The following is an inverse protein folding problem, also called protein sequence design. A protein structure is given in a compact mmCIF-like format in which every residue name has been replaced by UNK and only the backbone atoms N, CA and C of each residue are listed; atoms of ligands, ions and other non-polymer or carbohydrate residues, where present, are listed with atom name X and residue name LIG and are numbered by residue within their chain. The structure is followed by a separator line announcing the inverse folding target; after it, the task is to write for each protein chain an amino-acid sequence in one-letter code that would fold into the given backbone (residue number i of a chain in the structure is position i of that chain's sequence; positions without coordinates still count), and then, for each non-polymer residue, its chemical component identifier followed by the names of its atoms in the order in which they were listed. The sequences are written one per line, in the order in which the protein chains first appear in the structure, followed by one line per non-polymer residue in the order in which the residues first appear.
data_IF_548035459108
#
_entry.id   IF_548035459108
#
_cell.length_a   1.000
_cell.length_b   1.000
_cell.length_c   1.000
_cell.angle_alpha   90.00
_cell.angle_beta   90.00
_cell.angle_gamma   90.00
#
_symmetry.space_group_name_H-M   'P 1'
#
loop_
_entity.id
_entity.type
_entity.pdbx_description
1 polymer ?
#
# COMPACT_ATOMS: atom_id res chain seq x y z
N UNK A 1 -6.82 -30.68 2.82
CA UNK A 1 -7.82 -31.25 1.70
C UNK A 1 -6.64 -32.02 0.50
N UNK A 2 -5.52 -31.82 0.28
CA UNK A 2 -4.20 -32.42 0.11
C UNK A 2 -4.05 -33.15 -0.08
N UNK A 3 -3.61 -33.13 1.52
CA UNK A 3 -2.83 -34.65 2.42
C UNK A 3 -4.17 -36.10 2.06
N UNK A 4 -5.17 -35.84 2.29
CA UNK A 4 -6.36 -36.50 2.49
C UNK A 4 -7.12 -37.07 1.38
N UNK A 5 -7.15 -36.27 0.13
CA UNK A 5 -7.62 -36.90 -1.06
C UNK A 5 -7.54 -35.93 -2.23
N UNK A 6 -7.26 -35.01 -2.35
CA UNK A 6 -6.94 -34.16 -3.66
C UNK A 6 -5.56 -34.25 -4.43
N UNK A 7 -4.94 -35.13 -3.55
CA UNK A 7 -3.15 -35.83 -4.19
C UNK A 7 -3.70 -37.11 -4.89
N UNK A 8 -4.88 -37.75 -4.84
CA UNK A 8 -5.14 -38.52 -5.52
C UNK A 8 -4.99 -38.57 -7.48
N UNK A 9 -4.51 -37.45 -7.67
CA UNK A 9 -4.01 -37.41 -9.06
C UNK A 9 -2.46 -37.48 -8.87
N UNK A 10 -1.64 -38.16 -9.91
CA UNK A 10 -0.47 -37.86 -10.02
C UNK A 10 0.82 -38.29 -8.73
N UNK A 11 0.25 -39.35 -8.46
CA UNK A 11 1.37 -39.96 -7.17
C UNK A 11 2.18 -39.29 -5.89
N UNK A 12 1.28 -38.10 -5.17
CA UNK A 12 1.58 -37.81 -4.36
C UNK A 12 1.03 -39.17 -3.26
N UNK A 13 1.62 -39.19 -2.19
CA UNK A 13 1.23 -40.12 -1.24
C UNK A 13 -0.03 -39.55 0.00
N UNK A 14 -1.29 -40.78 -0.07
CA UNK A 14 -2.47 -40.32 0.09
C UNK A 14 -2.02 -40.82 2.16
N UNK A 15 -1.70 -39.62 2.60
CA UNK A 15 -1.47 -39.64 4.14
C UNK A 15 -2.02 -39.64 5.27
N UNK A 16 -3.90 -39.59 4.26
CA UNK A 16 -5.14 -39.07 5.63
C UNK A 16 -5.21 -40.81 6.12
N UNK A 17 -5.04 -41.73 5.72
CA UNK A 17 -4.69 -43.45 6.65
C UNK A 17 -3.86 -43.30 7.34
N UNK A 18 -2.40 -42.68 7.10
CA UNK A 18 -1.56 -42.82 8.17
C UNK A 18 -1.54 -42.03 9.51
N UNK A 19 -2.51 -40.70 9.44
CA UNK A 19 -3.15 -39.66 9.93
C UNK A 19 -4.10 -40.26 11.07
N UNK A 20 -5.07 -40.70 10.56
CA UNK A 20 -6.40 -41.67 11.38
C UNK A 20 -6.35 -41.65 12.70
N UNK A 21 -4.91 -43.09 12.75
CA UNK A 21 -4.84 -43.64 13.82
C UNK A 21 -4.20 -42.84 14.84
N UNK A 22 -3.32 -41.51 14.75
CA UNK A 22 -3.19 -40.66 15.36
C UNK A 22 -3.65 -39.73 15.95
N UNK A 23 -4.81 -39.39 14.97
CA UNK A 23 -5.75 -38.24 15.50
C UNK A 23 -6.89 -39.01 16.18
N UNK A 24 -7.15 -40.07 16.31
CA UNK A 24 -7.86 -41.25 16.75
C UNK A 24 -7.55 -41.52 18.43
N UNK A 25 -6.07 -41.62 18.26
CA UNK A 25 -5.35 -41.85 19.70
C UNK A 25 -5.17 -40.43 20.47
N UNK A 26 -5.23 -39.66 19.80
CA UNK A 26 -5.23 -38.09 20.29
C UNK A 26 -3.56 -37.59 20.72
N UNK A 27 -2.77 -38.81 20.01
CA UNK A 27 -1.29 -38.40 19.63
C UNK A 27 -1.15 -36.99 18.89
N UNK A 28 -1.86 -36.67 17.59
CA UNK A 28 -1.58 -35.66 17.07
C UNK A 28 -2.89 -34.81 17.12
N UNK A 29 -2.35 -33.73 17.68
CA UNK A 29 -3.06 -32.10 17.90
C UNK A 29 -3.08 -31.46 16.38
N UNK A 30 -3.70 -30.62 15.43
CA UNK A 30 -3.26 -30.53 14.32
C UNK A 30 -4.84 -29.33 14.38
N UNK A 31 -4.13 -28.56 12.97
CA UNK A 31 -5.18 -27.19 13.29
C UNK A 31 -5.03 -27.45 11.15
N UNK A 32 -6.23 -27.75 10.92
CA UNK A 32 -6.41 -28.04 9.24
C UNK A 32 -7.00 -26.73 8.99
N UNK A 33 -6.52 -26.17 7.77
CA UNK A 33 -7.40 -25.27 7.15
C UNK A 33 -7.29 -25.86 5.00
N UNK A 34 -8.34 -24.88 4.95
CA UNK A 34 -9.53 -25.75 3.67
C UNK A 34 -10.23 -24.69 3.26
N UNK A 35 -10.70 -24.99 2.12
CA UNK A 35 -11.67 -24.05 1.55
C UNK A 35 -13.38 -24.96 1.90
N UNK A 36 -14.52 -24.46 2.19
CA UNK A 36 -15.56 -25.36 2.40
C UNK A 36 -15.93 -26.33 1.22
N UNK A 37 -15.95 -26.09 -0.03
CA UNK A 37 -15.87 -26.95 -1.05
C UNK A 37 -15.04 -27.93 -0.79
N UNK A 38 -13.44 -27.85 -0.82
CA UNK A 38 -12.67 -29.19 -0.32
C UNK A 38 -13.23 -29.60 1.12
N UNK A 39 -13.43 -29.31 2.17
CA UNK A 39 -14.33 -29.93 3.09
C UNK A 39 -15.16 -30.61 2.68
N UNK A 40 -16.35 -30.24 2.25
CA UNK A 40 -17.42 -31.01 2.04
C UNK A 40 -17.00 -31.96 0.95
N UNK A 41 -16.06 -31.93 0.11
CA UNK A 41 -15.70 -32.99 -1.04
C UNK A 41 -14.56 -34.42 -0.29
N UNK A 42 -13.83 -33.85 0.95
CA UNK A 42 -12.83 -34.75 0.38
C UNK A 42 -12.69 -34.75 2.28
N UNK A 43 -13.52 -33.99 3.29
CA UNK A 43 -13.50 -34.31 4.81
C UNK A 43 -14.93 -34.68 4.81
N UNK A 44 -16.03 -34.39 4.63
CA UNK A 44 -17.14 -34.19 5.40
C UNK A 44 -17.80 -35.80 4.88
N UNK A 45 -16.97 -36.15 4.08
CA UNK A 45 -17.40 -37.46 2.97
C UNK A 45 -16.66 -38.86 3.87
N UNK A 46 -15.76 -38.42 4.52
CA UNK A 46 -15.26 -39.45 5.45
C UNK A 46 -15.54 -39.43 7.14
N UNK A 47 -16.40 -40.52 7.31
CA UNK A 47 -16.49 -40.83 8.77
C UNK A 47 -16.00 -41.08 9.65
N UNK A 48 -14.12 -40.74 9.03
CA UNK A 48 -13.18 -40.97 10.87
C UNK A 48 -13.14 -39.59 10.77
N UNK A 49 -12.34 -38.41 9.86
CA UNK A 49 -12.24 -37.28 9.30
C UNK A 49 -13.17 -36.47 10.02
N UNK A 50 -14.46 -36.21 9.71
CA UNK A 50 -15.47 -35.53 10.06
C UNK A 50 -15.35 -35.85 11.85
N UNK A 51 -15.56 -37.01 11.95
CA UNK A 51 -15.87 -36.85 13.74
C UNK A 51 -14.15 -36.72 14.95
N UNK A 52 -13.48 -36.13 14.02
CA UNK A 52 -11.91 -35.51 14.62
C UNK A 52 -11.99 -34.11 14.05
N UNK A 53 -12.52 -33.51 13.91
CA UNK A 53 -12.40 -32.33 12.92
C UNK A 53 -13.68 -31.39 13.43
N UNK A 54 -13.08 -30.46 14.46
CA UNK A 54 -14.43 -29.78 14.29
C UNK A 54 -14.38 -28.55 13.45
N UNK A 55 -15.08 -28.07 11.93
CA UNK A 55 -15.49 -27.26 11.67
C UNK A 55 -15.31 -25.52 12.86
N UNK A 56 -14.85 -24.97 12.42
CA UNK A 56 -15.00 -22.94 12.61
C UNK A 56 -14.56 -22.49 11.02
N UNK A 57 -15.97 -21.78 10.93
CA UNK A 57 -16.26 -21.12 9.77
C UNK A 57 -15.38 -19.78 10.11
N UNK A 58 -14.35 -19.38 8.84
CA UNK A 58 -14.07 -18.52 8.68
C UNK A 58 -14.21 -17.53 7.44
N UNK A 59 -14.90 -16.71 7.78
CA UNK A 59 -15.83 -15.65 6.95
C UNK A 59 -14.99 -14.37 6.18
N UNK A 60 -14.70 -13.71 5.42
CA UNK A 60 -14.85 -12.76 5.01
C UNK A 60 -14.94 -11.55 5.26
N UNK A 61 -14.03 -10.96 6.22
CA UNK A 61 -14.32 -9.76 7.15
C UNK A 61 -14.92 -8.42 5.95
N UNK A 62 -16.03 -7.48 7.03
CA UNK A 62 -16.26 -6.80 6.11
C UNK A 62 -15.48 -5.78 6.15
N UNK A 63 -15.58 -4.83 5.08
CA UNK A 63 -15.03 -3.44 4.60
C UNK A 63 -14.24 -2.45 6.13
N UNK A 64 -14.91 -2.14 7.32
CA UNK A 64 -15.16 -1.93 8.24
C UNK A 64 -14.11 -2.79 9.40
N UNK A 65 -13.91 -3.97 9.41
CA UNK A 65 -13.33 -5.14 10.23
C UNK A 65 -11.83 -4.82 9.32
N UNK A 66 -11.78 -4.99 8.11
CA UNK A 66 -10.54 -4.60 7.09
C UNK A 66 -9.71 -3.64 7.45
N UNK A 67 -10.36 -2.34 7.61
CA UNK A 67 -9.97 -0.68 8.05
C UNK A 67 -9.29 -1.44 9.35
N UNK A 68 -9.86 -2.29 10.19
CA UNK A 68 -9.22 -2.13 11.52
C UNK A 68 -8.17 -3.13 11.59
N UNK A 69 -8.20 -4.04 10.96
CA UNK A 69 -7.45 -5.08 10.28
C UNK A 69 -5.84 -4.35 9.87
N UNK A 70 -6.34 -3.36 9.12
CA UNK A 70 -5.07 -2.79 8.28
C UNK A 70 -4.38 -1.89 9.32
N UNK A 71 -5.19 -0.82 10.34
CA UNK A 71 -4.74 0.01 11.22
C UNK A 71 -3.71 -1.01 12.48
N UNK A 72 -4.39 -2.18 12.72
CA UNK A 72 -3.81 -2.89 13.38
C UNK A 72 -2.38 -3.18 12.83
N UNK A 73 -2.29 -3.27 11.69
CA UNK A 73 -0.88 -4.17 10.90
C UNK A 73 -0.31 -2.38 10.47
N UNK A 74 -0.77 -1.65 10.44
CA UNK A 74 0.20 -0.17 10.21
C UNK A 74 1.49 0.02 10.29
N UNK A 75 1.73 0.22 11.86
CA UNK A 75 3.32 0.34 11.89
C UNK A 75 4.13 -0.96 11.40
N UNK A 76 3.99 -2.17 11.20
CA UNK A 76 4.74 -2.74 10.28
C UNK A 76 4.72 -2.73 9.16
N UNK A 77 3.91 -2.36 8.35
CA UNK A 77 4.21 -2.20 7.30
C UNK A 77 5.05 -0.54 6.94
N UNK A 78 4.51 0.50 7.70
CA UNK A 78 5.39 1.56 7.57
C UNK A 78 6.83 1.18 8.10
N UNK A 79 7.14 0.38 8.84
CA UNK A 79 9.01 -0.15 9.37
C UNK A 79 9.14 -0.76 7.86
N UNK A 80 8.47 -1.30 7.82
CA UNK A 80 8.89 -2.29 6.55
C UNK A 80 9.52 -1.84 5.41
N UNK A 81 8.63 -0.84 5.17
CA UNK A 81 8.83 -0.02 3.64
C UNK A 81 9.47 1.40 3.51
N UNK A 82 9.43 1.93 5.59
CA UNK A 82 10.25 2.95 5.73
C UNK A 82 9.24 4.52 5.04
N UNK A 83 8.22 4.12 5.12
CA UNK A 83 7.06 5.27 4.80
C UNK A 83 5.83 5.46 5.71
N UNK A 84 4.97 6.62 5.91
CA UNK A 84 4.25 6.80 6.59
C UNK A 84 3.16 6.14 5.43
N UNK A 85 1.62 5.38 6.34
CA UNK A 85 0.38 4.96 5.64
C UNK A 85 -0.71 6.00 6.21
N UNK A 86 -1.10 6.89 6.01
CA UNK A 86 -2.41 7.96 6.08
C UNK A 86 -3.32 6.68 6.05
N UNK A 87 -4.22 7.44 7.34
CA UNK A 87 -5.36 6.52 7.79
C UNK A 87 -6.48 6.56 6.35
N UNK A 88 -6.80 7.37 5.94
CA UNK A 88 -7.26 7.68 4.53
C UNK A 88 -7.39 6.60 3.43
N UNK A 89 -5.50 6.66 3.47
CA UNK A 89 -5.09 5.10 2.40
C UNK A 89 -5.67 4.25 2.52
N UNK A 90 -5.94 3.65 4.07
CA UNK A 90 -6.33 2.37 4.68
C UNK A 90 -8.20 2.54 3.94
N UNK A 91 -8.41 3.38 4.52
CA UNK A 91 -10.08 3.59 4.09
C UNK A 91 -10.12 3.14 2.57
N UNK A 92 -9.55 3.94 1.77
CA UNK A 92 -9.58 4.29 0.00
C UNK A 92 -9.21 2.70 -0.55
N UNK A 93 -7.98 1.46 0.38
CA UNK A 93 -7.86 0.33 0.02
C UNK A 93 -8.97 -0.74 0.29
N UNK A 94 -9.51 -0.30 1.55
CA UNK A 94 -10.90 -1.39 1.82
C UNK A 94 -11.83 -0.96 1.19
N UNK A 95 -11.98 0.25 0.70
CA UNK A 95 -13.29 -0.01 -0.17
C UNK A 95 -13.15 -0.09 -1.58
N UNK A 96 -12.05 0.49 -1.87
CA UNK A 96 -11.92 0.47 -3.62
C UNK A 96 -11.58 -1.28 -3.63
N UNK A 97 -10.78 -2.03 -2.96
CA UNK A 97 -10.25 -3.47 -3.23
C UNK A 97 -11.55 -3.82 -2.99
N UNK A 98 -12.81 -3.86 -2.30
CA UNK A 98 -14.25 -4.37 -2.35
C UNK A 98 -14.89 -4.49 -3.75
N UNK A 99 -15.04 -3.22 -3.91
CA UNK A 99 -15.50 -2.64 -4.72
C UNK A 99 -15.09 -2.83 -6.41
N UNK A 100 -14.03 -3.24 -6.41
CA UNK A 100 -13.08 -3.42 -7.71
C UNK A 100 -12.52 -4.33 -8.12
N UNK A 101 -12.26 -5.19 -7.25
CA UNK A 101 -11.51 -6.53 -7.09
C UNK A 101 -12.66 -7.64 -6.68
N UNK A 102 -12.77 -8.07 -7.58
CA UNK A 102 -14.05 -9.01 -7.30
C UNK A 102 -13.47 -10.65 -7.42
N UNK A 103 -12.66 -10.89 -7.70
CA UNK A 103 -11.98 -12.30 -8.17
C UNK A 103 -10.96 -12.90 -6.29
N UNK A 104 -11.04 -11.66 -5.27
CA UNK A 104 -9.82 -11.88 -4.19
C UNK A 104 -10.79 -11.50 -3.20
N UNK A 105 -10.12 -11.69 -2.36
CA UNK A 105 -11.38 -12.21 -0.74
C UNK A 105 -10.31 -10.97 0.07
N UNK A 106 -10.68 -9.57 0.88
CA UNK A 106 -10.66 -9.28 1.83
C UNK A 106 -10.29 -10.44 3.17
N UNK A 107 -8.89 -9.82 4.13
CA UNK A 107 -8.88 -8.57 4.04
C UNK A 107 -7.49 -8.50 3.43
N UNK A 108 -6.92 -9.73 2.55
CA UNK A 108 -5.64 -10.18 1.52
C UNK A 108 -5.31 -8.84 0.75
N UNK A 109 -6.73 -8.79 -0.27
CA UNK A 109 -6.60 -7.96 -1.45
C UNK A 109 -6.19 -6.22 -0.73
N UNK A 110 -6.61 -5.95 0.25
CA UNK A 110 -6.36 -4.51 0.69
C UNK A 110 -5.43 -4.44 1.56
N UNK A 111 -4.55 -5.36 1.97
CA UNK A 111 -3.31 -5.50 2.44
C UNK A 111 -1.89 -5.46 1.45
N UNK A 112 -2.24 -6.41 0.37
CA UNK A 112 -1.51 -5.99 -0.97
C UNK A 112 -1.63 -4.73 -1.42
N UNK A 113 -3.09 -4.08 -1.75
CA UNK A 113 -2.52 -3.31 -2.29
C UNK A 113 -1.66 -1.76 -1.35
N UNK A 114 -2.05 -1.67 0.24
CA UNK A 114 -1.52 -0.92 0.75
C UNK A 114 0.03 -1.20 1.26
N UNK A 115 0.77 -2.67 0.56
CA UNK A 115 1.64 -3.22 0.51
C UNK A 115 2.47 -2.19 -1.12
N UNK A 116 1.81 -2.91 -2.08
CA UNK A 116 2.13 -2.08 -3.70
C UNK A 116 2.57 -0.83 -3.20
N UNK A 117 1.18 -0.24 -2.57
CA UNK A 117 1.47 1.40 -2.53
C UNK A 117 2.88 1.79 -2.17
N UNK A 118 3.06 1.46 -0.94
CA UNK A 118 4.37 1.88 0.39
C UNK A 118 5.68 1.17 -0.78
N UNK A 119 5.76 -0.06 -1.58
CA UNK A 119 7.02 -0.38 -1.81
C UNK A 119 6.79 1.07 -3.20
N UNK A 120 5.98 1.21 -4.15
CA UNK A 120 5.95 2.15 -4.92
C UNK A 120 6.65 3.38 -4.45
N UNK A 121 6.02 3.95 -3.26
CA UNK A 121 6.71 5.06 -2.75
C UNK A 121 7.93 5.20 -1.80
N UNK A 122 8.33 4.09 -1.70
CA UNK A 122 9.65 4.02 -0.79
C UNK A 122 10.75 4.14 -2.58
N UNK A 123 10.63 3.40 -3.35
CA UNK A 123 11.18 3.42 -4.68
C UNK A 123 11.38 4.91 -5.44
N UNK A 124 10.38 5.75 -4.97
CA UNK A 124 10.05 6.92 -5.56
C UNK A 124 11.25 8.24 -4.70
N UNK A 125 10.81 7.31 -3.37
CA UNK A 125 11.63 8.21 -2.30
C UNK A 125 13.45 8.37 -2.34
N UNK A 126 13.66 7.14 -3.15
CA UNK A 126 15.09 6.57 -3.15
C UNK A 126 15.83 7.15 -4.22
N UNK A 127 14.68 7.55 -5.74
CA UNK A 127 15.03 7.73 -6.50
C UNK A 127 15.39 9.37 -6.63
N UNK A 128 15.82 10.03 -7.71
CA UNK A 128 16.34 11.66 -8.02
C UNK A 128 14.64 12.11 -8.48
N UNK A 129 14.19 12.99 -8.08
CA UNK A 129 13.51 13.62 -8.43
C UNK A 129 13.05 14.47 -9.80
N UNK A 130 11.74 14.06 -10.52
CA UNK A 130 11.88 14.61 -12.11
C UNK A 130 12.57 15.63 -12.23
N UNK A 131 12.34 16.40 -11.51
CA UNK A 131 12.27 18.40 -11.82
C UNK A 131 14.02 18.31 -11.40
N UNK A 132 14.96 17.17 -10.72
CA UNK A 132 16.12 17.26 -10.67
C UNK A 132 16.85 16.66 -11.87
N UNK A 133 16.19 15.29 -12.18
CA UNK A 133 16.56 15.05 -13.64
C UNK A 133 16.70 15.66 -14.83
N UNK A 134 15.50 16.40 -15.24
CA UNK A 134 15.41 17.16 -16.06
C UNK A 134 16.77 18.56 -16.02
N UNK A 135 16.53 18.79 -14.93
CA UNK A 135 17.77 20.33 -14.47
C UNK A 135 19.31 19.46 -15.30
N UNK A 136 19.63 18.13 -14.72
CA UNK A 136 20.35 17.71 -14.81
C UNK A 136 20.83 16.95 -16.51
N UNK A 137 19.88 16.97 -17.09
CA UNK A 137 19.70 16.64 -18.51
C UNK A 137 19.95 18.17 -19.51
N UNK A 138 19.01 18.92 -18.85
CA UNK A 138 19.43 20.55 -19.69
C UNK A 138 20.87 20.77 -19.35
N UNK A 139 21.63 20.85 -18.14
CA UNK A 139 22.43 21.19 -18.31
C UNK A 139 23.82 20.55 -18.66
N UNK A 140 23.83 19.33 -19.00
CA UNK A 140 24.39 18.59 -20.25
C UNK A 140 24.18 18.62 -21.39
N UNK A 141 23.02 18.89 -21.64
CA UNK A 141 22.77 19.48 -23.19
C UNK A 141 23.81 20.79 -23.22
N UNK A 142 23.39 21.66 -22.74
CA UNK A 142 23.97 22.57 -22.80
C UNK A 142 25.59 22.65 -22.41
N UNK A 143 26.08 21.76 -21.75
CA UNK A 143 27.66 22.34 -21.49
C UNK A 143 28.28 21.36 -22.71
N UNK A 144 27.68 20.48 -23.35
CA UNK A 144 28.24 19.92 -24.60
C UNK A 144 27.93 20.83 -25.98
N UNK A 145 27.16 21.71 -25.58
CA UNK A 145 27.09 22.61 -26.60
C UNK A 145 27.99 24.20 -26.29
N UNK A 146 28.32 23.96 -25.58
CA UNK A 146 29.66 25.29 -24.69
C UNK A 146 30.76 24.53 -25.23
N UNK A 147 30.83 23.59 -24.99
CA UNK A 147 32.63 22.77 -25.55
C UNK A 147 32.31 22.21 -26.89
N UNK A 148 31.78 22.55 -27.65
CA UNK A 148 31.39 22.97 -29.03
C UNK A 148 32.24 24.06 -29.67
N UNK A 149 31.47 25.37 -28.83
CA UNK A 149 31.36 26.18 -29.77
C UNK A 149 32.39 27.16 -29.12
N UNK A 150 33.22 26.53 -27.89
CA UNK A 150 34.84 26.91 -27.19
C UNK A 150 35.94 26.53 -28.67
N UNK A 151 35.33 26.20 -29.45
CA UNK A 151 36.28 25.13 -30.69
C UNK A 151 35.68 26.57 -31.88
N UNK A 152 35.13 27.20 -32.17
CA UNK A 152 34.70 28.15 -32.76
C UNK A 152 35.22 29.42 -32.25
N UNK A 153 35.65 29.95 -33.73
CA UNK A 153 36.65 31.77 -33.59
C UNK A 153 35.70 32.71 -33.95
N UNK A 154 34.63 32.75 -34.75
CA UNK A 154 33.74 33.48 -35.37
C UNK A 154 32.55 34.30 -34.38
N UNK A 155 32.39 35.08 -34.84
CA UNK A 155 31.75 36.16 -33.52
C UNK A 155 30.80 36.14 -33.21
N UNK A 156 29.74 34.98 -33.92
CA UNK A 156 28.30 34.93 -33.69
C UNK A 156 28.34 33.83 -32.85
N UNK A 157 29.61 32.86 -32.91
CA UNK A 157 29.61 31.57 -31.70
C UNK A 157 30.29 32.43 -30.67
N UNK A 158 30.82 33.30 -30.37
CA UNK A 158 31.53 33.74 -29.15
C UNK A 158 30.20 34.62 -28.62
N UNK A 159 29.45 35.30 -28.77
CA UNK A 159 28.37 35.93 -28.87
C UNK A 159 27.54 34.58 -27.97
N UNK A 160 27.43 33.66 -28.48
CA UNK A 160 26.07 32.71 -28.40
C UNK A 160 27.03 31.90 -27.15
N UNK A 161 28.47 31.41 -26.87
CA UNK A 161 29.02 31.16 -25.86
C UNK A 161 28.77 32.27 -24.22
N UNK A 162 28.79 33.39 -24.88
CA UNK A 162 28.70 34.13 -23.47
C UNK A 162 27.09 33.90 -23.10
N UNK A 163 26.41 34.03 -23.93
CA UNK A 163 24.75 33.60 -23.28
C UNK A 163 24.39 32.45 -22.76
N UNK A 164 25.42 31.56 -23.25
CA UNK A 164 25.34 30.46 -22.68
C UNK A 164 26.05 29.86 -21.69
N UNK A 165 27.24 30.38 -21.71
CA UNK A 165 27.71 30.11 -20.20
C UNK A 165 26.81 31.29 -18.96
N UNK A 166 26.13 31.91 -19.16
CA UNK A 166 25.40 32.51 -18.22
C UNK A 166 23.91 31.36 -17.94
N UNK A 167 23.59 31.21 -19.09
CA UNK A 167 22.46 30.19 -18.95
C UNK A 167 22.58 28.54 -17.94
N UNK A 168 24.14 28.21 -18.33
CA UNK A 168 24.94 27.02 -17.75
C UNK A 168 25.29 27.24 -16.02
N UNK A 169 25.45 28.32 -15.95
CA UNK A 169 25.92 28.76 -14.74
C UNK A 169 24.51 28.82 -13.82
N UNK A 170 23.40 29.69 -14.05
CA UNK A 170 21.52 29.60 -14.09
C UNK A 170 21.49 28.34 -13.09
N UNK A 171 20.80 27.62 -14.32
CA UNK A 171 21.10 25.88 -14.21
C UNK A 171 21.62 25.29 -12.94
N UNK A 172 22.91 25.33 -13.23
CA UNK A 172 23.73 24.77 -12.00
C UNK A 172 23.33 25.04 -10.84
N UNK A 173 23.26 26.49 -11.04
CA UNK A 173 22.85 27.21 -9.44
C UNK A 173 21.35 26.46 -9.09
N UNK A 174 20.38 26.25 -9.87
CA UNK A 174 19.17 26.04 -9.54
C UNK A 174 19.37 24.08 -8.93
N UNK A 175 20.05 23.45 -10.01
CA UNK A 175 20.20 22.19 -9.67
C UNK A 175 21.28 22.16 -8.48
N UNK A 176 22.23 22.66 -8.27
CA UNK A 176 22.49 22.82 -6.77
C UNK A 176 21.78 22.82 -5.28
N UNK A 177 20.94 24.00 -5.70
CA UNK A 177 20.46 23.99 -4.82
C UNK A 177 19.30 22.90 -4.03
N UNK A 178 18.78 22.37 -5.48
CA UNK A 178 17.39 21.69 -5.39
C UNK A 178 18.03 20.15 -4.95
N UNK A 179 19.64 19.71 -5.91
CA UNK A 179 20.14 18.39 -5.11
C UNK A 179 20.61 18.48 -3.41
N UNK A 180 21.07 19.86 -3.45
CA UNK A 180 20.97 20.24 -1.97
C UNK A 180 19.85 19.96 -0.98
N UNK A 181 19.00 20.46 -1.20
CA UNK A 181 17.71 20.00 -0.23
C UNK A 181 17.36 18.42 -0.17
N UNK A 182 17.74 17.74 -1.64
CA UNK A 182 17.04 16.39 -2.12
C UNK A 182 17.65 15.93 -0.91
N UNK A 183 19.08 15.71 -0.82
CA UNK A 183 20.23 15.35 -0.05
C UNK A 183 20.02 15.60 1.39
N UNK A 184 19.64 16.54 1.85
CA UNK A 184 19.45 16.69 3.08
C UNK A 184 18.06 15.97 3.64
N UNK A 185 16.98 16.23 2.92
CA UNK A 185 15.60 15.42 3.00
C UNK A 185 15.67 13.85 3.27
N UNK A 186 16.97 13.22 2.07
CA UNK A 186 16.97 11.87 1.83
C UNK A 186 17.54 11.48 3.59
N UNK A 187 18.53 12.67 3.87
CA UNK A 187 19.21 11.60 5.11
C UNK A 187 18.73 12.20 6.23
N UNK A 188 17.75 13.14 6.30
CA UNK A 188 16.72 13.28 7.33
C UNK A 188 15.68 12.06 7.92
N UNK A 189 15.30 11.48 6.86
CA UNK A 189 14.06 10.23 6.04
C UNK A 189 14.63 9.26 6.89
N UNK A 190 15.87 9.02 6.03
CA UNK A 190 17.00 7.62 6.83
C UNK A 190 17.09 7.33 8.14
N UNK A 191 17.13 8.91 8.61
CA UNK A 191 17.34 8.90 10.28
C UNK A 191 16.21 8.45 10.97
N UNK A 192 15.25 9.21 10.42
CA UNK A 192 13.63 8.40 10.44
C UNK A 192 13.50 6.86 11.10
N UNK A 193 14.10 6.51 9.59
CA UNK A 193 13.73 5.22 9.92
C UNK A 193 14.87 4.38 10.57
N UNK A 194 15.58 4.69 10.97
CA UNK A 194 16.54 4.27 12.29
C UNK A 194 15.97 4.29 13.32
N UNK A 195 15.35 4.93 13.69
CA UNK A 195 15.04 5.63 14.89
C UNK A 195 13.13 5.02 14.96
N UNK A 196 12.80 4.53 14.29
CA UNK A 196 12.04 3.38 14.05
C UNK A 196 11.81 2.01 14.26
N UNK A 197 12.90 1.40 13.94
CA UNK A 197 13.85 0.30 13.96
C UNK A 197 14.25 0.00 15.30
N UNK A 198 14.87 1.29 15.79
CA UNK A 198 15.11 1.09 17.39
C UNK A 198 14.42 0.85 18.54
N UNK A 199 13.22 1.82 18.02
CA UNK A 199 11.68 1.69 18.52
C UNK A 199 10.62 0.09 18.48
N UNK A 200 10.62 -0.50 17.10
CA UNK A 200 10.49 -1.36 17.75
C UNK A 200 11.18 -2.48 17.96
N UNK A 201 12.21 -2.85 17.62
CA UNK A 201 13.22 -3.70 18.17
C UNK A 201 12.71 -3.54 20.04
N UNK A 202 12.97 -2.55 20.29
CA UNK A 202 12.71 -2.45 21.88
C UNK A 202 11.33 -2.43 22.40
N UNK A 203 10.35 -2.40 21.80
CA UNK A 203 8.94 -3.09 21.76
C UNK A 203 9.19 -4.92 21.72
N UNK A 204 9.68 -5.02 20.92
CA UNK A 204 9.87 -6.31 20.99
C UNK A 204 10.37 -7.25 22.15
N UNK A 205 11.68 -6.22 22.56
CA UNK A 205 12.75 -6.75 23.75
C UNK A 205 11.88 -6.59 24.52
N UNK A 206 11.06 -5.38 24.72
CA UNK A 206 9.60 -6.05 26.07
C UNK A 206 8.80 -6.93 25.94
N UNK A 207 8.25 -6.90 24.67
CA UNK A 207 6.62 -8.01 25.21
C UNK A 207 8.02 -9.40 25.23
N UNK A 208 8.58 -9.66 24.77
CA UNK A 208 10.20 -11.12 25.76
C UNK A 208 10.27 -10.62 26.99
N UNK A 209 10.60 -9.58 27.65
CA UNK A 209 10.75 -9.66 28.70
C UNK A 209 9.79 -9.54 29.63
N UNK A 210 8.53 -9.36 29.21
CA UNK A 210 7.15 -9.73 29.91
C UNK A 210 6.56 -11.06 29.83
N UNK A 211 6.65 -11.49 28.47
CA UNK A 211 7.10 -13.13 28.42
C UNK A 211 7.62 -13.93 29.31
N UNK A 212 8.82 -13.18 29.53
CA UNK A 212 9.68 -14.67 30.77
C UNK A 212 9.51 -13.45 31.95
N UNK A 213 8.44 -12.98 32.46
CA UNK A 213 8.55 -12.36 33.94
C UNK A 213 9.76 -11.08 34.52
N UNK A 214 10.27 -10.91 33.35
CA UNK A 214 11.20 -9.95 33.35
C UNK A 214 11.14 -8.59 33.61
N UNK A 215 10.18 -8.32 35.00
CA UNK A 215 9.46 -6.84 35.48
C UNK A 215 10.58 -5.60 35.61
N UNK A 216 11.77 -5.97 35.72
CA UNK A 216 13.07 -4.95 35.84
C UNK A 216 13.21 -4.49 34.70
N UNK A 217 13.40 -5.09 33.40
CA UNK A 217 13.83 -4.52 32.28
C UNK A 217 12.31 -4.46 31.27
N UNK A 218 11.27 -4.43 31.97
CA UNK A 218 9.88 -3.96 31.28
C UNK A 218 9.55 -2.44 31.62
N UNK A 219 10.18 -2.05 32.95
CA UNK A 219 10.27 -1.09 33.88
C UNK A 219 11.00 0.06 33.12
N UNK A 220 12.32 -0.40 32.38
CA UNK A 220 13.39 0.12 32.19
C UNK A 220 12.75 0.43 30.70
N UNK A 221 12.40 -0.71 29.82
CA UNK A 221 11.64 -0.04 28.21
C UNK A 221 10.68 0.76 28.31
N UNK A 222 9.93 0.34 28.93
CA UNK A 222 7.98 1.02 29.34
C UNK A 222 8.71 2.75 29.84
N UNK A 223 9.14 2.93 30.52
CA UNK A 223 9.54 4.48 31.51
C UNK A 223 10.87 5.08 31.15
N UNK A 224 11.77 3.96 30.15
CA UNK A 224 13.00 4.39 29.83
C UNK A 224 13.21 4.93 28.09
N UNK A 225 13.48 3.76 27.95
CA UNK A 225 14.21 3.83 26.32
C UNK A 225 13.20 4.20 25.35
N UNK A 226 11.89 3.52 25.75
CA UNK A 226 10.10 3.71 24.96
C UNK A 226 10.17 4.82 24.76
N UNK A 227 9.83 5.85 25.40
CA UNK A 227 9.35 7.47 25.62
C UNK A 227 10.50 7.78 25.27
N UNK A 228 11.57 7.88 25.44
CA UNK A 228 12.88 8.81 24.91
C UNK A 228 12.87 8.22 23.21
N UNK A 229 13.17 7.21 22.84
CA UNK A 229 12.68 7.16 21.84
C UNK A 229 11.24 7.79 20.50
N UNK A 230 10.30 7.63 21.21
CA UNK A 230 9.16 8.36 20.91
C UNK A 230 9.17 9.78 20.89
N UNK A 231 9.73 10.34 22.07
CA UNK A 231 10.29 11.84 21.80
C UNK A 231 11.25 12.13 20.95
N UNK A 232 12.28 11.69 20.81
CA UNK A 232 12.99 11.76 19.31
C UNK A 232 12.71 11.58 17.92
N UNK A 233 11.83 10.37 17.87
CA UNK A 233 11.28 10.19 16.40
C UNK A 233 10.06 11.79 16.47
N UNK A 234 9.49 11.74 17.35
CA UNK A 234 8.41 12.97 16.70
C UNK A 234 9.25 14.56 17.04
N UNK A 235 10.11 14.46 17.14
CA UNK A 235 11.35 16.32 17.27
C UNK A 235 11.59 15.73 15.85
N UNK A 236 12.26 14.64 15.11
CA UNK A 236 12.84 14.26 14.45
C UNK A 236 11.82 14.59 12.75
N UNK A 237 10.54 14.26 13.36
CA UNK A 237 9.12 14.10 12.39
C UNK A 237 8.88 15.49 12.29
N UNK A 238 8.57 16.46 13.26
CA UNK A 238 8.50 17.82 13.26
C UNK A 238 9.15 18.77 11.79
N UNK A 239 10.77 18.29 12.49
CA UNK A 239 11.44 18.93 11.63
C UNK A 239 11.31 18.69 10.13
N UNK A 240 10.70 17.80 9.82
CA UNK A 240 10.68 17.49 8.49
C UNK A 240 9.15 17.97 7.97
N UNK A 241 8.08 18.25 8.92
CA UNK A 241 6.90 18.96 8.24
C UNK A 241 6.90 20.13 7.85
N UNK A 242 7.87 20.95 7.04
CA UNK A 242 8.05 22.30 6.27
C UNK A 242 7.13 22.08 4.89
N UNK A 243 6.74 22.97 4.35
CA UNK A 243 5.58 23.33 3.37
C UNK A 243 6.12 22.95 1.79
N UNK A 244 7.56 22.83 1.87
CA UNK A 244 8.16 22.70 0.30
C UNK A 244 9.02 20.78 0.31
N UNK A 245 8.28 20.35 0.28
CA UNK A 245 9.41 18.64 0.41
C UNK A 245 9.40 18.22 -0.89
N UNK A 246 10.48 17.89 -0.68
CA UNK A 246 10.64 16.72 -2.92
C UNK A 246 10.27 15.47 -2.23
N UNK A 247 10.55 15.30 -1.72
CA UNK A 247 10.08 13.65 -0.94
C UNK A 247 8.75 13.66 -0.45
N UNK A 248 7.91 12.65 -1.28
CA UNK A 248 6.68 12.28 -0.18
C UNK A 248 6.87 11.40 0.27
N UNK A 249 7.04 10.87 1.88
CA UNK A 249 6.31 10.14 2.43
C UNK A 249 5.53 9.78 2.95
N UNK A 250 4.58 10.06 2.84
CA UNK A 250 2.96 9.41 3.03
C UNK A 250 2.49 8.33 1.70
N UNK A 251 1.66 7.79 2.20
CA UNK A 251 0.95 6.54 1.42
C UNK A 251 -0.54 7.50 1.34
N UNK A 252 -0.95 8.54 0.27
CA UNK A 252 -2.38 8.69 0.59
C UNK A 252 -3.18 8.08 -0.55
N UNK A 253 -4.49 8.43 -0.27
CA UNK A 253 -5.62 7.85 -1.62
C UNK A 253 -5.27 7.88 -2.63
N UNK A 254 -4.80 8.64 -3.05
CA UNK A 254 -3.92 8.88 -4.15
C UNK A 254 -3.44 7.47 -4.66
N UNK A 255 -2.40 7.30 -4.39
CA UNK A 255 -1.40 5.65 -4.59
C UNK A 255 -1.90 4.80 -4.42
N UNK A 256 -2.66 4.15 -3.52
CA UNK A 256 -3.79 3.33 -3.66
C UNK A 256 -4.71 3.12 -4.66
N UNK A 257 -5.44 4.78 -4.84
CA UNK A 257 -6.16 4.68 -6.31
C UNK A 257 -5.47 4.46 -7.73
N UNK A 258 -4.21 4.58 -7.63
CA UNK A 258 -3.19 4.42 -8.63
C UNK A 258 -2.79 2.78 -8.87
N UNK A 259 -2.44 2.06 -7.85
CA UNK A 259 -2.31 0.66 -7.89
C UNK A 259 -3.58 0.01 -8.40
N UNK A 260 -5.07 0.27 -7.81
CA UNK A 260 -6.27 0.19 -8.62
C UNK A 260 -6.53 0.17 -9.58
N UNK A 261 -6.56 1.32 -10.03
CA UNK A 261 -6.11 1.70 -11.55
C UNK A 261 -5.27 0.67 -12.38
N UNK A 262 -4.06 0.47 -11.89
CA UNK A 262 -3.39 -0.56 -13.10
C UNK A 262 -3.63 -1.77 -12.74
N UNK A 263 -4.11 -2.40 -11.52
CA UNK A 263 -4.70 -3.50 -11.38
C UNK A 263 -5.83 -4.11 -11.97
N UNK A 264 -7.15 -3.11 -12.21
CA UNK A 264 -8.17 -3.68 -13.42
C UNK A 264 -8.14 -2.50 -14.10
N UNK A 265 -7.60 -2.02 -15.06
CA UNK A 265 -7.38 -1.00 -15.94
C UNK A 265 -8.70 0.32 -15.76
N UNK A 266 -9.41 0.59 -14.61
CA UNK A 266 -10.13 1.55 -14.46
C UNK A 266 -9.22 2.46 -14.24
N UNK A 267 -9.86 3.68 -15.49
CA UNK A 267 -9.19 5.00 -15.30
C UNK A 267 -9.03 5.78 -13.87
N UNK A 268 -7.68 6.14 -13.29
CA UNK A 268 -7.68 6.54 -11.51
C UNK A 268 -8.69 7.65 -11.68
N UNK A 269 -9.53 8.98 -12.63
CA UNK A 269 -9.89 9.85 -12.25
C UNK A 269 -11.59 9.07 -12.43
N UNK A 270 -11.93 7.97 -12.47
CA UNK A 270 -12.43 7.47 -12.15
C UNK A 270 -13.33 6.45 -11.37
N UNK A 271 -11.96 5.94 -10.30
CA UNK A 271 -11.96 5.75 -9.31
C UNK A 271 -11.46 7.00 -8.22
N UNK A 272 -11.39 8.27 -8.09
CA UNK A 272 -11.22 9.50 -7.60
C UNK A 272 -12.89 10.12 -7.71
N UNK A 273 -13.27 10.04 -8.05
CA UNK A 273 -14.65 10.26 -8.70
C UNK A 273 -15.84 9.50 -7.76
N UNK A 274 -16.51 10.71 -6.66
CA UNK A 274 -17.08 10.40 -5.79
C UNK A 274 -18.29 9.45 -5.85
N UNK A 275 -18.71 8.35 -5.14
CA UNK A 275 -19.80 7.30 -5.51
C UNK A 275 -21.08 8.15 -5.68
N UNK A 276 -21.20 9.47 -4.61
CA UNK A 276 -22.72 10.08 -4.62
C UNK A 276 -22.44 11.30 -6.19
N UNK A 277 -21.59 11.91 -6.49
CA UNK A 277 -21.01 12.25 -8.12
C UNK A 277 -21.56 11.38 -9.00
N UNK A 278 -20.67 10.08 -9.00
CA UNK A 278 -21.06 9.59 -10.11
C UNK A 278 -22.60 9.01 -9.99
N UNK A 279 -23.70 9.02 -8.76
CA UNK A 279 -25.11 8.30 -9.07
C UNK A 279 -25.71 9.79 -9.50
N UNK A 280 -25.23 10.90 -9.35
CA UNK A 280 -26.07 12.33 -9.74
C UNK A 280 -25.68 12.56 -11.31
N UNK A 281 -24.74 11.98 -12.04
CA UNK A 281 -24.72 11.95 -13.26
C UNK A 281 -24.94 10.82 -14.36
N UNK A 282 -25.51 9.68 -13.37
CA UNK A 282 -25.52 8.49 -14.26
C UNK A 282 -26.33 8.16 -15.09
N UNK A 283 -27.34 9.44 -15.29
CA UNK A 283 -28.90 10.13 -16.17
C UNK A 283 -27.79 10.31 -17.59
N UNK A 284 -26.98 11.10 -16.79
CA UNK A 284 -26.39 11.88 -18.76
C UNK A 284 -25.29 10.83 -19.15
N UNK A 285 -24.60 9.50 -18.07
CA UNK A 285 -23.71 8.36 -18.39
C UNK A 285 -24.58 7.46 -19.45
N UNK A 286 -26.00 7.41 -18.68
CA UNK A 286 -26.99 6.17 -19.32
C UNK A 286 -26.90 6.98 -20.93
N UNK A 287 -27.09 8.06 -20.87
CA UNK A 287 -27.71 8.79 -22.25
C UNK A 287 -26.98 8.83 -23.37
N UNK A 288 -25.32 8.72 -22.88
CA UNK A 288 -24.82 8.49 -23.64
C UNK A 288 -24.65 7.17 -24.55
N UNK A 289 -25.05 6.11 -24.24
CA UNK A 289 -25.49 4.99 -25.10
C UNK A 289 -27.18 4.79 -25.69
N UNK A 290 -27.68 5.17 -24.65
CA UNK A 290 -29.12 4.91 -25.00
C UNK A 290 -29.81 6.01 -25.43
N UNK A 291 -30.08 5.80 -26.82
CA UNK A 291 -30.57 7.45 -27.56
C UNK A 291 -32.23 7.40 -27.06
N UNK A 292 -32.90 8.31 -26.92
CA UNK A 292 -34.26 8.52 -26.19
C UNK A 292 -34.65 7.53 -24.85
N UNK A 293 -35.77 7.12 -24.61
CA UNK A 293 -36.44 6.34 -23.20
C UNK A 293 -36.04 7.07 -22.10
N UNK A 294 -36.15 8.24 -22.05
CA UNK A 294 -36.02 9.65 -20.86
C UNK A 294 -36.63 9.06 -19.94
N UNK A 295 -37.79 9.02 -20.02
CA UNK A 295 -38.59 8.13 -18.82
C UNK A 295 -38.13 6.85 -18.17
N UNK A 296 -37.52 6.12 -18.92
CA UNK A 296 -37.07 4.80 -18.25
C UNK A 296 -35.86 4.96 -18.03
N UNK A 297 -35.08 5.93 -18.57
CA UNK A 297 -33.25 5.90 -17.86
C UNK A 297 -33.60 6.58 -16.81
N UNK A 298 -35.05 8.20 -16.53
CA UNK A 298 -34.90 8.31 -15.30
C UNK A 298 -35.13 7.61 -13.96
N UNK A 299 -36.43 6.27 -14.37
CA UNK A 299 -37.21 5.42 -13.64
C UNK A 299 -36.15 4.98 -12.87
N UNK A 300 -35.32 3.71 -13.75
CA UNK A 300 -33.94 3.55 -12.93
C UNK A 300 -33.15 4.20 -12.48
N UNK A 301 -32.98 4.96 -12.85
CA UNK A 301 -31.61 6.27 -12.28
C UNK A 301 -31.83 6.81 -10.85
N UNK A 302 -33.47 7.05 -10.25
CA UNK A 302 -34.07 7.55 -9.27
C UNK A 302 -34.11 6.17 -8.08
N UNK A 303 -34.82 4.91 -8.96
CA UNK A 303 -34.42 3.89 -8.23
C UNK A 303 -33.03 3.36 -7.72
N UNK A 304 -32.31 3.77 -8.21
CA UNK A 304 -30.52 3.65 -7.95
C UNK A 304 -30.40 4.41 -6.96
N UNK A 305 -30.73 5.89 -7.30
CA UNK A 305 -30.21 6.57 -5.82
C UNK A 305 -31.55 6.59 -5.09
N UNK A 306 -32.34 5.93 -4.63
CA UNK A 306 -32.89 5.98 -3.19
C UNK A 306 -32.40 4.58 -3.07
N UNK A 307 -32.02 3.11 -3.23
CA UNK A 307 -31.10 1.60 -2.92
C UNK A 307 -29.59 2.57 -2.50
N UNK A 308 -28.87 3.65 -3.05
CA UNK A 308 -27.97 3.64 -2.63
C UNK A 308 -27.96 4.51 -1.61
N UNK A 309 -28.80 5.34 -1.14
CA UNK A 309 -29.23 6.33 -0.29
C UNK A 309 -29.95 5.82 0.95
N UNK A 310 -30.17 5.01 1.02
CA UNK A 310 -30.66 4.05 2.04
C UNK A 310 -32.16 4.67 2.53
N UNK A 311 -33.17 5.07 1.62
CA UNK A 311 -34.19 5.66 1.63
C UNK A 311 -35.36 4.64 0.78
N UNK A 312 -34.71 3.55 1.10
CA UNK A 312 -35.60 2.45 0.57
C UNK A 312 -36.87 1.78 1.31
N UNK A 313 -36.77 2.09 2.49
CA UNK A 313 -38.11 2.11 3.62
C UNK A 313 -38.14 2.99 4.05
N UNK A 314 -39.46 3.76 5.20
CA UNK A 314 -40.07 3.60 6.19
C UNK A 314 -40.57 2.39 7.21
#
# INVERSE_FOLDING_TARGET
HTVVGAGKAEGSIDAGNMLKPLLARGELHCIGATTMDEYRKYIEKDAALERRFQPVLVDEPTAENTISILRGLRERYELHHGVRIQDAAMVSAAILSDRYISDRFLPDKAIDLIDEAAAKLRTEMESMPEELETLERRLMQLEIEREALRKEKDLASQSRLQALEKEVAEIRTERDALRAQWEAEKNTVGGLSLLREELERTRLEMDQAQRNYDLNKVAEYQYGKIPALEQKLRAAEERLGGEAKLIKEEVTPEEVAEVVSRWTGIPLSRLLEGAKEKLLRLDDILHKRVIGQTEAVQAVTDAGIRDRSGLIDP
#
